data_IF_052826152633
#
_entry.id   IF_052826152633
#
_cell.length_a   1.000
_cell.length_b   1.000
_cell.length_c   1.000
_cell.angle_alpha   90.00
_cell.angle_beta   90.00
_cell.angle_gamma   90.00
#
_symmetry.space_group_name_H-M   'P 1'
#
loop_
_entity.id
_entity.type
_entity.pdbx_description
1 polymer ?
#
# COMPACT_ATOMS: atom_id res chain seq x y z
N UNK A 1 7.50 -31.69 -44.38
CA UNK A 1 9.32 -30.86 -43.98
C UNK A 1 9.07 -30.10 -42.80
N UNK A 2 9.37 -30.64 -41.84
CA UNK A 2 10.10 -30.33 -40.21
C UNK A 2 11.31 -29.74 -40.17
N UNK A 3 10.56 -28.18 -39.26
CA UNK A 3 10.92 -27.30 -38.90
C UNK A 3 10.63 -26.92 -37.48
N UNK A 4 10.30 -27.41 -36.25
CA UNK A 4 11.47 -27.61 -35.01
C UNK A 4 11.34 -26.24 -34.55
N UNK A 5 10.80 -25.92 -33.18
CA UNK A 5 10.90 -24.98 -32.36
C UNK A 5 12.05 -25.00 -31.43
N UNK A 6 12.48 -23.69 -31.23
CA UNK A 6 13.55 -23.33 -30.79
C UNK A 6 13.45 -22.38 -29.95
N UNK A 7 13.52 -23.47 -28.78
CA UNK A 7 13.67 -22.95 -27.12
C UNK A 7 15.47 -22.59 -26.87
N UNK A 8 15.33 -21.32 -26.87
CA UNK A 8 16.57 -21.19 -25.95
C UNK A 8 16.87 -20.58 -24.71
N UNK A 9 17.23 -21.95 -24.06
CA UNK A 9 17.94 -22.04 -22.77
C UNK A 9 19.45 -21.17 -22.54
N UNK A 10 19.19 -20.73 -21.63
CA UNK A 10 20.75 -20.07 -21.83
C UNK A 10 20.78 -19.96 -19.58
N UNK A 11 20.56 -20.91 -19.06
CA UNK A 11 21.16 -20.83 -17.71
C UNK A 11 22.34 -20.74 -17.56
N UNK A 12 22.69 -19.52 -16.77
CA UNK A 12 24.33 -19.43 -16.32
C UNK A 12 24.16 -19.09 -15.08
N UNK A 13 24.57 -19.90 -14.10
CA UNK A 13 25.28 -19.90 -12.37
C UNK A 13 26.66 -18.92 -12.56
N UNK A 14 26.45 -17.60 -12.01
CA UNK A 14 27.94 -17.51 -11.48
C UNK A 14 28.04 -16.91 -10.49
N UNK A 15 28.73 -17.82 -9.86
CA UNK A 15 29.83 -17.15 -8.34
C UNK A 15 29.66 -16.06 -7.42
N UNK A 16 28.96 -16.70 -6.28
CA UNK A 16 29.36 -16.48 -4.81
C UNK A 16 31.22 -15.14 -4.93
N UNK A 17 30.56 -14.39 -5.08
CA UNK A 17 31.91 -13.44 -4.36
C UNK A 17 31.36 -12.39 -3.05
N UNK A 18 31.95 -13.19 -2.15
CA UNK A 18 31.81 -12.81 -0.47
C UNK A 18 32.78 -11.98 0.04
N UNK A 19 32.07 -10.02 -0.80
CA UNK A 19 32.64 -8.94 -0.32
C UNK A 19 32.69 -9.06 1.03
N UNK A 20 33.80 -9.04 2.00
CA UNK A 20 34.06 -8.66 3.47
C UNK A 20 33.69 -7.61 3.83
N UNK A 21 31.98 -7.42 4.53
CA UNK A 21 31.74 -6.34 5.54
C UNK A 21 32.59 -6.31 6.47
N UNK A 22 33.49 -5.62 6.99
CA UNK A 22 33.97 -5.02 8.24
C UNK A 22 33.34 -5.71 9.56
N UNK A 23 33.83 -6.41 10.32
CA UNK A 23 33.42 -6.63 11.18
C UNK A 23 33.50 -5.39 12.38
N UNK A 24 32.32 -4.87 12.94
CA UNK A 24 31.78 -3.81 13.75
C UNK A 24 31.85 -4.81 14.83
N UNK A 25 32.52 -5.45 15.67
CA UNK A 25 32.52 -6.41 16.67
C UNK A 25 32.64 -5.24 17.79
N UNK A 26 31.49 -5.18 18.41
CA UNK A 26 31.10 -4.82 19.85
C UNK A 26 30.58 -3.78 20.48
N UNK A 27 29.17 -2.99 20.46
CA UNK A 27 29.33 -2.54 21.56
C UNK A 27 27.36 -2.85 21.72
N UNK A 28 27.46 -3.46 22.78
CA UNK A 28 26.44 -3.74 23.83
C UNK A 28 25.12 -4.69 23.39
N UNK A 29 25.00 -5.34 23.46
CA UNK A 29 23.91 -6.54 24.02
C UNK A 29 23.18 -6.02 24.53
N UNK A 30 22.83 -4.61 24.86
CA UNK A 30 21.76 -3.81 25.67
C UNK A 30 20.35 -3.69 24.85
N UNK A 31 19.49 -4.59 24.72
CA UNK A 31 18.00 -4.61 24.56
C UNK A 31 18.06 -3.67 25.17
N UNK A 32 17.57 -2.75 25.34
CA UNK A 32 16.56 -1.76 26.12
C UNK A 32 15.33 -1.94 25.75
N UNK A 33 14.64 -3.07 27.06
CA UNK A 33 12.84 -3.61 26.54
C UNK A 33 11.97 -2.83 26.50
N UNK A 34 12.50 -1.70 27.04
CA UNK A 34 11.47 -0.50 27.84
C UNK A 34 11.77 0.94 26.92
N UNK A 35 12.12 1.32 25.91
CA UNK A 35 12.44 2.70 25.77
C UNK A 35 10.99 3.22 24.42
N UNK A 36 10.41 2.39 23.96
CA UNK A 36 9.13 2.44 23.17
C UNK A 36 7.99 3.07 24.02
N UNK A 37 7.81 2.66 25.51
CA UNK A 37 6.74 2.54 26.21
C UNK A 37 6.18 4.19 26.49
N UNK A 38 6.95 5.61 26.48
CA UNK A 38 7.20 6.44 26.63
C UNK A 38 6.85 7.74 25.78
N UNK A 39 6.71 7.26 24.17
CA UNK A 39 6.60 8.63 23.22
C UNK A 39 4.79 8.43 22.62
N UNK A 40 4.02 7.86 23.19
CA UNK A 40 2.14 7.69 22.76
C UNK A 40 2.48 9.22 23.29
N UNK A 41 2.13 10.64 22.35
CA UNK A 41 1.80 11.80 22.93
C UNK A 41 0.23 11.71 23.27
N UNK A 42 -0.14 11.67 23.90
CA UNK A 42 -1.64 12.11 24.25
C UNK A 42 -2.16 13.35 23.91
N UNK A 43 -3.09 13.14 22.53
CA UNK A 43 -3.51 14.23 22.26
C UNK A 43 -4.28 14.70 23.00
N UNK A 44 -4.52 15.99 23.58
CA UNK A 44 -5.53 16.41 24.16
C UNK A 44 -7.22 17.34 23.86
N UNK A 45 -6.59 17.24 22.37
CA UNK A 45 -7.58 18.34 21.58
C UNK A 45 -8.08 17.27 20.45
N UNK A 46 -9.56 17.88 20.65
CA UNK A 46 -10.23 17.04 19.48
C UNK A 46 -9.65 17.93 18.26
N UNK A 47 -9.79 17.75 17.16
CA UNK A 47 -9.81 18.54 16.01
C UNK A 47 -11.35 18.42 15.58
N UNK A 48 -12.09 19.58 15.59
CA UNK A 48 -13.93 19.42 15.12
C UNK A 48 -14.09 20.23 14.15
N UNK A 49 -13.08 20.50 12.83
CA UNK A 49 -13.91 21.30 11.88
C UNK A 49 -13.70 20.45 10.45
N UNK A 50 -12.83 19.44 10.31
CA UNK A 50 -12.44 18.40 9.13
C UNK A 50 -13.61 18.64 8.10
N UNK A 51 -15.07 18.77 8.69
CA UNK A 51 -16.19 18.81 7.40
C UNK A 51 -16.33 20.05 7.41
N UNK A 52 -16.07 20.25 6.32
CA UNK A 52 -17.08 21.40 5.92
C UNK A 52 -17.45 21.20 4.50
N UNK A 53 -19.48 21.32 4.69
CA UNK A 53 -19.89 20.62 3.59
C UNK A 53 -19.67 21.47 2.70
N UNK A 54 -19.37 20.96 1.09
CA UNK A 54 -19.67 21.64 -0.11
C UNK A 54 -20.56 20.42 -1.12
N UNK A 55 -21.59 20.63 -1.70
CA UNK A 55 -22.27 19.62 -2.78
C UNK A 55 -21.55 19.29 -3.54
N UNK A 56 -20.91 20.55 -4.77
CA UNK A 56 -20.08 20.48 -5.54
C UNK A 56 -19.15 19.87 -5.07
N UNK A 57 -18.08 20.14 -4.39
CA UNK A 57 -17.01 19.03 -3.77
C UNK A 57 -17.44 17.54 -3.89
N UNK A 58 -18.46 17.26 -2.84
CA UNK A 58 -19.03 15.89 -2.84
C UNK A 58 -19.49 14.87 -3.89
N UNK A 59 -19.93 16.00 -4.86
CA UNK A 59 -20.52 14.88 -5.99
C UNK A 59 -19.25 14.69 -7.24
N UNK A 60 -18.25 16.20 -7.12
CA UNK A 60 -17.03 15.90 -8.13
C UNK A 60 -15.84 14.74 -7.63
N UNK A 61 -15.85 14.98 -6.20
CA UNK A 61 -14.61 13.97 -5.72
C UNK A 61 -15.22 12.86 -5.12
N UNK A 62 -16.62 12.45 -5.17
CA UNK A 62 -17.47 11.16 -4.48
C UNK A 62 -18.37 10.50 -5.51
N UNK A 63 -18.47 11.53 -6.58
CA UNK A 63 -20.05 10.86 -6.92
C UNK A 63 -20.00 9.78 -7.68
N UNK A 64 -20.73 9.02 -8.66
CA UNK A 64 -21.14 8.11 -9.29
C UNK A 64 -20.01 8.37 -10.24
N UNK A 65 -20.37 9.03 -11.64
CA UNK A 65 -19.51 9.14 -12.14
C UNK A 65 -17.90 9.23 -12.55
N UNK A 66 -17.47 9.76 -10.98
CA UNK A 66 -16.12 9.77 -10.48
C UNK A 66 -15.31 8.31 -10.58
N UNK A 67 -16.06 7.78 -9.74
CA UNK A 67 -15.86 6.55 -9.43
C UNK A 67 -16.06 5.64 -10.80
N UNK A 68 -16.54 5.63 -12.10
CA UNK A 68 -16.50 5.06 -13.34
C UNK A 68 -15.44 5.42 -14.23
N UNK A 69 -14.87 7.02 -14.04
CA UNK A 69 -13.79 7.32 -14.66
C UNK A 69 -12.44 6.07 -14.61
N UNK A 70 -12.42 5.88 -13.26
CA UNK A 70 -11.12 5.09 -13.46
C UNK A 70 -11.44 3.55 -13.01
N UNK A 71 -10.10 3.21 -13.16
CA UNK A 71 -10.28 1.56 -13.41
C UNK A 71 -10.75 0.93 -11.85
N UNK A 72 -9.66 1.70 -10.93
CA UNK A 72 -10.41 1.19 -9.47
C UNK A 72 -11.60 2.16 -9.11
N UNK A 73 -11.83 2.88 -9.36
CA UNK A 73 -13.34 3.20 -9.02
C UNK A 73 -14.53 2.41 -9.28
N UNK A 74 -14.31 1.99 -10.89
CA UNK A 74 -15.46 1.26 -11.39
C UNK A 74 -15.29 -0.40 -10.42
N UNK A 75 -14.00 -1.02 -9.71
CA UNK A 75 -14.09 -1.92 -8.83
C UNK A 75 -14.52 -1.90 -7.40
N UNK A 76 -14.09 -0.52 -7.09
CA UNK A 76 -14.93 -0.21 -5.41
C UNK A 76 -16.38 -0.17 -5.68
N UNK A 77 -17.29 0.22 -6.96
CA UNK A 77 -18.66 0.25 -7.19
C UNK A 77 -19.05 -1.21 -6.90
N UNK A 78 -17.97 -2.29 -8.06
CA UNK A 78 -18.45 -3.89 -7.98
C UNK A 78 -18.74 -4.67 -6.44
N UNK A 79 -17.81 -4.42 -5.52
CA UNK A 79 -17.87 -4.43 -4.84
C UNK A 79 -18.68 -4.42 -3.90
N UNK A 80 -18.84 -2.58 -3.64
CA UNK A 80 -20.59 -2.38 -2.88
C UNK A 80 -21.39 -2.96 -3.47
N UNK A 81 -22.03 -3.38 -4.37
CA UNK A 81 -23.20 -4.17 -5.36
C UNK A 81 -22.96 -5.74 -4.67
N UNK A 82 -21.67 -6.20 -4.46
CA UNK A 82 -21.74 -7.86 -4.00
C UNK A 82 -21.73 -7.55 -2.72
N UNK A 83 -21.56 -6.73 -2.15
CA UNK A 83 -21.88 -6.45 -0.34
C UNK A 83 -23.63 -5.78 -0.40
N UNK A 84 -23.77 -5.80 -1.33
CA UNK A 84 -25.42 -5.25 -1.00
C UNK A 84 -25.53 -4.13 -0.42
N UNK A 85 -24.49 -2.96 -0.59
CA UNK A 85 -25.02 -1.57 -0.46
C UNK A 85 -25.81 -0.72 -0.90
N UNK A 86 -26.84 -0.67 -0.24
CA UNK A 86 -28.18 0.10 -0.88
C UNK A 86 -27.54 1.80 -1.38
N UNK A 87 -26.43 2.68 -0.89
CA UNK A 87 -26.00 3.25 -1.95
C UNK A 87 -24.44 3.35 -1.87
N UNK A 88 -24.41 3.09 -3.82
CA UNK A 88 -23.03 3.03 -3.59
C UNK A 88 -22.38 4.29 -3.99
N UNK A 89 -22.43 5.15 -4.50
CA UNK A 89 -21.53 6.71 -4.10
C UNK A 89 -22.52 7.95 -3.48
N UNK A 90 -21.90 8.93 -3.25
CA UNK A 90 -22.49 10.41 -3.04
C UNK A 90 -23.83 10.54 -4.02
#
# INVERSE_FOLDING_TARGET
>A
MFGQLLTTATLRFSSLTNAVRPTLMGQSMFSNPLSNVLTTQMRFVTRGNTYQPSQLVRKRRHGFLTRLATKNGRHIINRRRMKGRKFLSH
#
